data_IF_201026576485
#
_entry.id   IF_201026576485
#
_cell.length_a   1.000
_cell.length_b   1.000
_cell.length_c   1.000
_cell.angle_alpha   90.00
_cell.angle_beta   90.00
_cell.angle_gamma   90.00
#
_symmetry.space_group_name_H-M   'P 1'
#
loop_
_entity.id
_entity.type
_entity.pdbx_description
1 polymer ?
#
# COMPACT_ATOMS: atom_id res chain seq x y z
N UNK A 1 -2.12 -12.76 -3.89
CA UNK A 1 -0.92 -12.09 -4.54
C UNK A 1 0.69 -13.56 -4.38
N UNK A 2 1.14 -13.63 -5.08
CA UNK A 2 2.21 -14.71 -5.27
C UNK A 2 3.27 -14.07 -4.05
N UNK A 3 4.38 -14.69 -3.18
CA UNK A 3 4.92 -14.68 -2.24
C UNK A 3 6.34 -13.89 -3.33
N UNK A 4 6.84 -12.92 -3.62
CA UNK A 4 7.88 -12.51 -4.10
C UNK A 4 8.93 -11.70 -3.42
N UNK A 5 10.34 -11.97 -3.53
CA UNK A 5 11.07 -11.33 -3.25
C UNK A 5 12.18 -10.43 -4.14
N UNK A 6 11.65 -8.97 -4.12
CA UNK A 6 12.30 -7.78 -5.15
C UNK A 6 13.89 -6.94 -4.35
N UNK A 7 14.71 -7.11 -4.98
CA UNK A 7 16.16 -6.61 -4.78
C UNK A 7 16.21 -5.42 -5.89
N UNK A 8 16.20 -3.86 -4.63
CA UNK A 8 16.85 -2.82 -5.36
C UNK A 8 15.59 -2.44 -6.33
N UNK A 9 14.30 -2.48 -6.05
CA UNK A 9 13.04 -1.87 -6.77
C UNK A 9 12.84 -0.18 -7.49
N UNK A 10 12.76 -0.51 -7.92
CA UNK A 10 12.67 0.85 -8.48
C UNK A 10 10.93 1.45 -9.58
N UNK A 11 10.51 1.93 -9.13
CA UNK A 11 8.91 2.21 -9.23
C UNK A 11 8.25 3.73 -9.75
N UNK A 12 7.87 3.54 -11.48
CA UNK A 12 7.54 4.93 -11.36
C UNK A 12 5.70 4.40 -11.99
N UNK A 13 5.44 5.56 -11.70
CA UNK A 13 3.89 6.03 -11.79
C UNK A 13 3.25 5.66 -13.47
N UNK A 14 2.30 5.30 -13.80
CA UNK A 14 1.73 4.94 -15.14
C UNK A 14 0.66 5.52 -15.14
N UNK A 15 0.40 7.01 -15.91
CA UNK A 15 -0.67 7.82 -16.46
C UNK A 15 -0.92 8.69 -15.29
N UNK A 16 -1.84 9.63 -14.58
CA UNK A 16 -2.11 10.38 -13.99
C UNK A 16 -3.42 9.96 -12.74
N UNK A 17 -3.55 8.90 -13.21
CA UNK A 17 -4.83 7.99 -12.32
C UNK A 17 -4.15 7.89 -10.46
N UNK A 18 -5.36 8.43 -9.78
CA UNK A 18 -4.44 8.20 -8.21
C UNK A 18 -6.13 7.10 -7.65
N UNK A 19 -5.69 6.02 -6.77
CA UNK A 19 -6.19 5.07 -6.25
C UNK A 19 -6.14 5.84 -4.81
N UNK A 20 -7.60 5.99 -3.95
CA UNK A 20 -7.88 5.89 -2.66
C UNK A 20 -7.98 4.92 -2.53
N UNK A 21 -7.55 4.25 -1.21
CA UNK A 21 -8.11 3.14 -0.44
C UNK A 21 -7.54 2.88 1.05
N UNK A 22 -7.86 2.26 1.68
CA UNK A 22 -7.61 1.72 3.41
C UNK A 22 -5.91 1.04 2.94
N UNK A 23 -5.42 1.41 3.98
CA UNK A 23 -3.78 0.32 4.00
C UNK A 23 -3.73 0.25 5.90
N UNK A 24 -3.40 -0.66 6.15
CA UNK A 24 -2.84 -1.11 7.09
C UNK A 24 -1.13 -1.67 7.21
N UNK A 25 -0.65 -1.89 8.28
CA UNK A 25 0.52 -2.53 8.36
C UNK A 25 0.82 -3.13 9.60
N UNK A 26 1.53 -4.39 9.56
CA UNK A 26 2.21 -5.09 10.78
C UNK A 26 2.95 -4.55 11.88
N UNK A 27 3.58 -3.54 11.05
CA UNK A 27 4.07 -2.28 11.94
C UNK A 27 3.31 -1.66 13.03
N UNK A 28 2.30 -1.13 12.30
CA UNK A 28 1.29 -0.38 13.38
C UNK A 28 0.09 -1.17 13.40
N UNK A 29 0.12 -2.17 14.26
CA UNK A 29 -0.85 -2.97 14.53
C UNK A 29 -2.53 -2.78 14.76
N UNK A 30 -3.10 -2.66 14.41
CA UNK A 30 -4.56 -1.92 14.65
C UNK A 30 -4.90 -1.03 14.06
N UNK A 31 -4.19 -0.45 13.36
CA UNK A 31 -4.56 0.86 12.95
C UNK A 31 -4.91 1.05 11.53
N UNK A 32 -5.48 1.75 10.28
CA UNK A 32 -5.74 1.59 9.25
C UNK A 32 -6.31 3.26 8.80
N UNK A 33 -5.35 3.72 7.80
CA UNK A 33 -5.83 5.15 7.30
C UNK A 33 -5.85 4.78 5.76
N UNK A 34 -6.76 6.02 5.35
CA UNK A 34 -6.54 6.14 4.08
C UNK A 34 -5.59 6.62 3.17
N UNK A 35 -5.13 5.67 1.59
CA UNK A 35 -3.86 6.04 1.31
C UNK A 35 -3.87 6.52 0.07
N UNK A 36 -3.77 8.07 -0.51
CA UNK A 36 -3.65 8.27 -2.07
C UNK A 36 -2.63 7.62 -2.43
N UNK A 37 -2.70 6.30 -3.89
CA UNK A 37 -1.65 6.04 -4.61
C UNK A 37 -1.72 6.54 -5.77
N UNK A 38 -0.35 6.26 -6.69
CA UNK A 38 -1.01 5.75 -8.40
C UNK A 38 -1.27 4.64 -8.67
N UNK A 39 -2.71 4.37 -9.06
CA UNK A 39 -3.33 3.83 -9.51
C UNK A 39 -2.84 2.40 -10.27
N UNK A 40 -1.91 2.84 -10.72
CA UNK A 40 -0.87 2.48 -11.96
C UNK A 40 0.41 2.32 -11.91
N UNK A 41 1.67 1.08 -11.44
CA UNK A 41 2.85 1.41 -11.82
C UNK A 41 3.66 0.81 -12.65
N UNK A 42 4.99 1.17 -12.92
CA UNK A 42 5.45 -0.42 -13.71
C UNK A 42 6.71 -0.07 -12.85
N UNK A 43 7.24 -1.39 -12.32
CA UNK A 43 8.17 -1.90 -11.65
C UNK A 43 9.53 -2.34 -12.32
N UNK A 44 10.69 -2.12 -11.75
CA UNK A 44 11.52 -3.11 -11.80
C UNK A 44 12.29 -3.62 -10.63
N UNK A 45 12.93 -4.84 -10.82
CA UNK A 45 13.75 -5.26 -9.80
C UNK A 45 14.48 -6.56 -10.24
N UNK A 46 15.61 -7.08 -9.22
CA UNK A 46 16.12 -8.23 -9.27
C UNK A 46 15.74 -9.18 -8.52
N UNK A 47 15.33 -10.52 -8.94
CA UNK A 47 15.06 -11.76 -8.09
C UNK A 47 16.42 -12.20 -7.51
N UNK A 48 15.97 -13.33 -6.52
CA UNK A 48 17.46 -13.33 -5.46
C UNK A 48 18.44 -14.37 -6.16
N UNK A 49 18.24 -14.76 -7.45
CA UNK A 49 19.00 -15.46 -8.53
C UNK A 49 19.98 -14.51 -9.23
N UNK A 50 19.18 -13.54 -9.05
CA UNK A 50 20.18 -12.47 -10.16
C UNK A 50 19.37 -11.83 -11.21
N UNK A 51 18.53 -12.28 -11.63
CA UNK A 51 17.44 -12.24 -13.05
C UNK A 51 16.36 -10.82 -12.76
N UNK A 52 16.35 -10.01 -13.79
CA UNK A 52 15.44 -9.25 -13.66
C UNK A 52 14.70 -9.05 -14.00
N UNK A 53 13.22 -8.29 -13.52
CA UNK A 53 11.75 -8.49 -13.46
C UNK A 53 11.41 -7.05 -13.57
N UNK A 54 10.68 -6.86 -14.83
CA UNK A 54 9.71 -5.74 -15.09
C UNK A 54 8.41 -5.96 -15.50
N UNK A 55 7.44 -5.30 -14.58
CA UNK A 55 6.17 -5.37 -14.87
C UNK A 55 5.41 -3.97 -14.85
N UNK A 56 4.54 -4.15 -15.42
CA UNK A 56 3.27 -3.04 -15.26
C UNK A 56 2.18 -3.42 -14.12
N UNK A 57 1.71 -3.07 -13.36
CA UNK A 57 0.39 -3.51 -12.35
C UNK A 57 -0.30 -2.63 -12.14
N UNK A 58 -1.65 -2.64 -11.74
CA UNK A 58 -2.30 -1.93 -11.27
C UNK A 58 -3.01 -2.15 -9.73
N UNK A 59 -4.14 -1.53 -9.66
CA UNK A 59 -5.09 -1.86 -8.09
C UNK A 59 -4.17 -2.66 -7.12
N UNK A 60 -5.32 -3.56 -6.64
CA UNK A 60 -4.06 -3.88 -5.13
C UNK A 60 -2.84 -4.31 -5.33
N UNK A 61 -2.67 -4.92 -6.59
CA UNK A 61 -0.93 -5.47 -6.41
C UNK A 61 -0.11 -3.82 -6.80
N UNK A 62 -0.37 -3.44 -7.03
CA UNK A 62 0.17 -2.10 -7.57
C UNK A 62 0.35 -1.28 -5.96
N UNK A 63 -0.51 -1.19 -5.29
CA UNK A 63 -0.44 -0.62 -4.11
C UNK A 63 0.17 -1.60 -3.06
N UNK A 64 0.25 -2.82 -2.88
CA UNK A 64 0.95 -3.61 -1.99
C UNK A 64 2.55 -3.51 -2.68
N UNK A 65 3.05 -3.23 -3.75
CA UNK A 65 4.17 -3.04 -4.25
C UNK A 65 5.02 -1.76 -3.76
N UNK A 66 4.25 -0.94 -4.06
CA UNK A 66 4.40 0.47 -3.59
C UNK A 66 4.57 0.59 -2.19
N UNK A 67 4.03 0.30 -1.01
CA UNK A 67 3.58 0.15 0.36
C UNK A 67 4.76 -0.98 0.75
N UNK A 68 5.06 -1.83 -0.14
CA UNK A 68 6.46 -2.87 0.42
C UNK A 68 8.04 -2.22 0.28
N UNK A 69 7.70 -1.27 -1.15
CA UNK A 69 9.02 -0.53 -1.37
C UNK A 69 9.33 0.53 -0.55
N UNK A 70 7.95 1.06 0.46
CA UNK A 70 8.18 2.14 1.13
C UNK A 70 8.75 2.12 2.25
N UNK A 71 8.67 0.65 2.84
CA UNK A 71 9.50 -0.02 4.17
C UNK A 71 10.99 0.17 3.74
N UNK A 72 11.25 0.07 2.17
CA UNK A 72 12.72 0.06 2.02
C UNK A 72 13.33 1.26 2.42
N UNK A 73 12.71 2.83 2.04
CA UNK A 73 12.97 3.86 2.03
C UNK A 73 12.59 4.34 3.78
N UNK A 74 12.08 3.51 4.71
CA UNK A 74 11.92 3.63 6.48
C UNK A 74 10.50 5.00 6.36
N UNK A 75 9.59 4.61 4.88
CA UNK A 75 8.10 4.98 5.07
C UNK A 75 7.18 3.61 5.63
N UNK A 76 6.22 4.75 6.24
CA UNK A 76 5.21 4.06 6.89
C UNK A 76 3.85 4.48 6.25
N UNK A 77 2.54 4.00 5.51
CA UNK A 77 1.78 4.42 5.03
C UNK A 77 1.45 5.83 5.84
N UNK A 78 1.43 5.86 6.89
CA UNK A 78 1.27 7.36 7.47
C UNK A 78 1.24 8.60 7.24
N UNK A 79 2.47 8.36 6.76
CA UNK A 79 3.55 8.87 6.01
C UNK A 79 3.09 9.65 5.03
N UNK A 80 2.61 8.79 3.96
CA UNK A 80 1.64 9.17 2.76
C UNK A 80 0.29 9.42 3.06
N UNK A 81 -0.27 9.67 3.83
CA UNK A 81 -1.42 9.67 3.85
C UNK A 81 -1.91 11.62 3.59
N UNK A 82 -2.66 11.89 2.87
CA UNK A 82 -3.32 13.22 2.59
C UNK A 82 -4.22 13.68 3.91
N UNK A 83 -5.46 13.04 4.18
CA UNK A 83 -5.98 12.97 5.32
C UNK A 83 -6.12 12.28 6.86
N UNK A 84 -5.13 12.60 7.69
CA UNK A 84 -4.54 11.62 8.55
C UNK A 84 -6.09 11.90 9.44
N UNK A 85 -6.97 12.51 9.38
CA UNK A 85 -8.45 12.07 10.07
C UNK A 85 -8.97 10.94 9.59
N UNK A 86 -8.77 10.01 8.73
CA UNK A 86 -9.46 8.86 8.84
C UNK A 86 -8.21 7.63 9.09
N UNK A 87 -7.21 8.13 9.90
CA UNK A 87 -6.16 7.18 10.83
C UNK A 87 -6.53 6.92 11.92
N UNK A 88 -7.58 5.42 12.71
CA UNK A 88 -8.43 4.95 13.27
C UNK A 88 -7.82 3.85 13.86
N UNK A 89 -7.89 3.46 15.15
CA UNK A 89 -7.93 1.91 15.61
C UNK A 89 -9.06 0.78 14.88
N UNK A 90 -8.76 0.07 14.35
CA UNK A 90 -9.89 -1.37 13.46
C UNK A 90 -11.08 -1.21 14.99
N UNK A 91 -10.53 -1.17 15.56
CA UNK A 91 -11.50 -1.35 17.02
C UNK A 91 -12.70 -0.36 17.27
N UNK A 92 -12.24 0.90 16.64
CA UNK A 92 -13.11 2.15 17.14
C UNK A 92 -14.38 2.24 16.14
N UNK A 93 -14.34 1.70 14.71
CA UNK A 93 -15.35 1.78 13.94
C UNK A 93 -16.48 1.59 14.20
N UNK A 94 -16.75 0.43 15.05
CA UNK A 94 -18.14 0.47 16.06
C UNK A 94 -18.41 1.37 17.33
N UNK A 95 -17.41 2.74 17.40
CA UNK A 95 -17.94 3.84 17.88
C UNK A 95 -17.91 4.85 16.78
N UNK A 96 -17.85 5.15 16.13
CA UNK A 96 -17.57 6.26 14.98
C UNK A 96 -17.64 5.60 13.29
N UNK A 97 -19.14 5.41 12.95
CA UNK A 97 -19.20 4.81 11.84
C UNK A 97 -18.95 5.54 10.53
N UNK A 98 -18.45 6.58 10.57
CA UNK A 98 -18.02 7.31 9.72
C UNK A 98 -17.01 6.46 8.70
N UNK A 99 -16.08 5.64 9.73
CA UNK A 99 -15.08 5.13 10.07
C UNK A 99 -15.44 4.30 8.88
N UNK A 100 -16.57 3.44 8.58
CA UNK A 100 -16.87 1.99 7.87
C UNK A 100 -17.14 2.86 6.27
N UNK A 101 -17.16 4.22 6.30
CA UNK A 101 -17.11 4.33 5.17
C UNK A 101 -16.47 4.38 3.50
N UNK A 102 -16.22 3.26 3.28
CA UNK A 102 -16.43 3.05 1.70
C UNK A 102 -15.26 3.11 0.96
N UNK A 103 -14.00 3.36 1.32
CA UNK A 103 -13.15 2.42 0.23
C UNK A 103 -13.04 1.01 0.45
N UNK A 104 -12.64 0.32 -1.06
CA UNK A 104 -12.34 -0.96 -0.83
C UNK A 104 -11.50 -1.31 0.34
N UNK A 105 -12.42 -2.27 1.52
CA UNK A 105 -11.74 -2.69 2.43
C UNK A 105 -10.29 -3.45 2.23
N UNK A 106 -9.33 -3.05 2.99
CA UNK A 106 -8.55 -3.71 3.30
C UNK A 106 -7.64 -4.51 4.55
N UNK A 107 -8.10 -5.63 4.45
CA UNK A 107 -7.26 -6.21 5.99
C UNK A 107 -6.01 -6.26 6.15
N UNK A 108 -6.00 -5.63 7.74
CA UNK A 108 -4.32 -5.40 8.22
C UNK A 108 -3.22 -6.05 7.66
N UNK A 109 -3.60 -7.42 7.98
CA UNK A 109 -3.15 -8.89 7.48
C UNK A 109 -2.52 -8.80 6.00
N UNK A 110 -3.30 -8.33 4.90
CA UNK A 110 -3.25 -8.37 3.70
C UNK A 110 -1.62 -7.29 3.45
N UNK A 111 -1.33 -6.54 4.28
CA UNK A 111 -0.12 -5.55 3.32
C UNK A 111 0.75 -5.68 4.86
N UNK A 112 1.85 -6.08 4.73
CA UNK A 112 2.75 -5.86 5.28
C UNK A 112 3.27 -5.29 5.46
#
# INVERSE_FOLDING_TARGET
MPRTTLINPVIEPVGTDIADDWEGCLSLPGLRGAVSRPARIHYRAQTPDGATIEREVDGFHARVVQHECDHLDGVLYPMRMTDLSTLHFVSEVRNNPRLAVSLSPLAVDDVA
#
